data_IF_508139394116
#
_entry.id   IF_508139394116
#
_cell.length_a   1.000
_cell.length_b   1.000
_cell.length_c   1.000
_cell.angle_alpha   90.00
_cell.angle_beta   90.00
_cell.angle_gamma   90.00
#
_symmetry.space_group_name_H-M   'P 1'
#
loop_
_entity.id
_entity.type
_entity.pdbx_description
1 polymer ?
#
# COMPACT_ATOMS: atom_id res chain seq x y z
N UNK A 1 -15.03 7.96 -50.00
CA UNK A 1 -15.15 7.16 -49.50
C UNK A 1 -14.35 7.59 -48.25
N UNK A 2 -14.86 7.79 -47.01
CA UNK A 2 -14.23 8.00 -45.88
C UNK A 2 -13.17 6.62 -45.82
N UNK A 3 -12.28 6.85 -45.06
CA UNK A 3 -11.10 5.40 -44.27
C UNK A 3 -11.97 5.42 -43.27
N UNK A 4 -12.75 4.42 -42.67
CA UNK A 4 -13.19 3.50 -41.29
C UNK A 4 -12.07 3.10 -40.59
N UNK A 5 -11.44 4.52 -39.73
CA UNK A 5 -10.50 4.92 -38.73
C UNK A 5 -11.12 3.05 -37.76
N UNK A 6 -9.95 2.07 -37.99
CA UNK A 6 -10.65 1.07 -37.06
C UNK A 6 -10.26 1.83 -35.47
N UNK A 7 -10.60 1.60 -34.32
CA UNK A 7 -10.09 2.17 -33.11
C UNK A 7 -8.93 1.14 -32.66
N UNK A 8 -7.88 1.33 -32.79
CA UNK A 8 -6.82 0.87 -32.54
C UNK A 8 -7.06 0.17 -31.11
N UNK A 9 -7.67 -0.89 -30.49
CA UNK A 9 -7.89 -1.92 -29.61
C UNK A 9 -6.36 -1.80 -28.63
N UNK A 10 -6.91 -0.59 -27.51
CA UNK A 10 -5.28 -0.26 -26.92
C UNK A 10 -4.66 -2.04 -26.29
N UNK A 11 -3.66 -2.45 -26.36
CA UNK A 11 -3.36 -3.41 -26.07
C UNK A 11 -3.18 -3.79 -24.61
N UNK A 12 -4.17 -2.97 -23.69
CA UNK A 12 -4.48 -3.46 -22.31
C UNK A 12 -6.15 -3.93 -22.36
N UNK A 13 -6.74 -3.33 -23.28
CA UNK A 13 -8.16 -3.98 -23.39
C UNK A 13 -8.39 -5.35 -24.19
N UNK A 14 -7.15 -5.99 -24.47
CA UNK A 14 -7.43 -7.31 -25.04
C UNK A 14 -6.81 -8.11 -24.00
N UNK A 15 -6.32 -7.74 -22.66
CA UNK A 15 -5.46 -8.44 -21.26
C UNK A 15 -6.85 -8.83 -21.12
N UNK A 16 -6.98 -10.12 -19.91
CA UNK A 16 -7.95 -10.36 -19.30
C UNK A 16 -8.19 -10.07 -17.73
N UNK A 17 -9.34 -9.95 -17.77
CA UNK A 17 -9.48 -8.55 -16.61
C UNK A 17 -8.74 -8.52 -15.57
N UNK A 18 -8.89 -9.90 -14.80
CA UNK A 18 -7.76 -10.16 -13.73
C UNK A 18 -6.05 -9.99 -14.10
N UNK A 19 -5.69 -10.00 -15.11
CA UNK A 19 -4.49 -9.67 -15.40
C UNK A 19 -4.29 -7.63 -15.43
N UNK A 20 -5.24 -6.99 -16.08
CA UNK A 20 -5.23 -5.84 -15.58
C UNK A 20 -5.99 -5.35 -14.36
N UNK A 21 -6.45 -6.22 -13.03
CA UNK A 21 -6.11 -5.63 -11.64
C UNK A 21 -5.27 -5.75 -11.26
N UNK A 22 -4.50 -6.95 -11.41
CA UNK A 22 -3.14 -7.13 -10.67
C UNK A 22 -2.03 -6.05 -11.50
N UNK A 23 -2.06 -5.80 -12.85
CA UNK A 23 -1.02 -4.52 -13.04
C UNK A 23 -1.53 -3.10 -12.50
N UNK A 24 -2.37 -2.45 -12.36
CA UNK A 24 -2.96 -1.86 -11.90
C UNK A 24 -2.59 -1.75 -10.09
N UNK A 25 -2.90 -2.95 -8.96
CA UNK A 25 -2.21 -3.28 -7.97
C UNK A 25 -0.91 -3.11 -7.68
N UNK A 26 -0.08 -3.14 -8.63
CA UNK A 26 1.57 -3.75 -9.32
C UNK A 26 1.66 -2.28 -9.40
N UNK A 27 1.50 -1.53 -10.07
CA UNK A 27 1.46 0.09 -10.05
C UNK A 27 1.39 0.60 -9.12
N UNK A 28 0.29 0.63 -7.98
CA UNK A 28 -0.19 1.17 -7.04
C UNK A 28 0.91 0.98 -6.13
N UNK A 29 1.30 -0.18 -5.89
CA UNK A 29 2.67 -0.88 -4.58
C UNK A 29 3.65 -0.05 -5.20
N UNK A 30 4.31 0.07 -6.43
CA UNK A 30 5.43 0.74 -6.99
C UNK A 30 5.41 2.18 -6.51
N UNK A 31 4.36 2.96 -6.52
CA UNK A 31 4.30 4.18 -6.23
C UNK A 31 3.92 4.29 -4.96
N UNK A 32 3.48 3.46 -4.14
CA UNK A 32 3.50 3.92 -2.91
C UNK A 32 5.19 3.26 -1.99
N UNK A 33 5.74 2.01 -2.73
CA UNK A 33 6.97 2.28 -1.90
C UNK A 33 8.06 3.29 -2.72
N UNK A 34 7.72 3.84 -4.12
CA UNK A 34 8.89 5.08 -4.49
C UNK A 34 8.70 5.89 -3.35
N UNK A 35 7.18 6.56 -3.17
CA UNK A 35 7.03 7.66 -2.22
C UNK A 35 8.00 7.19 -0.75
N UNK A 36 7.70 6.29 0.13
CA UNK A 36 8.20 5.50 1.71
C UNK A 36 9.57 5.81 1.22
N UNK A 37 10.21 5.54 -0.02
CA UNK A 37 12.18 5.57 0.10
C UNK A 37 12.30 7.21 0.04
N UNK A 38 12.93 7.04 1.30
CA UNK A 38 14.12 7.67 1.90
C UNK A 38 13.10 8.88 2.82
N UNK A 39 11.80 8.82 3.56
CA UNK A 39 10.91 9.21 4.38
C UNK A 39 11.43 8.46 5.75
N UNK A 40 11.59 9.47 6.75
CA UNK A 40 11.93 9.40 7.37
C UNK A 40 10.46 9.21 8.69
N UNK A 41 10.77 8.14 9.59
CA UNK A 41 9.68 7.41 10.50
C UNK A 41 9.20 8.62 10.90
N UNK A 42 8.02 9.38 11.14
CA UNK A 42 7.95 10.10 12.17
C UNK A 42 6.84 10.39 12.94
N UNK A 43 6.19 10.68 13.94
CA UNK A 43 4.60 10.93 14.55
C UNK A 43 4.31 9.62 14.58
N UNK A 44 3.18 9.60 13.91
CA UNK A 44 1.83 8.43 14.01
C UNK A 44 2.67 7.10 13.93
N UNK A 45 3.39 6.92 12.68
CA UNK A 45 3.62 5.62 12.28
C UNK A 45 5.45 5.03 13.20
N UNK A 46 6.22 6.11 14.07
CA UNK A 46 7.10 5.76 14.32
C UNK A 46 6.84 4.18 15.96
N UNK A 47 5.87 4.39 16.42
CA UNK A 47 5.03 3.62 17.47
C UNK A 47 5.16 2.36 16.68
N UNK A 48 4.94 1.96 15.78
CA UNK A 48 4.09 0.47 15.27
C UNK A 48 5.68 -0.13 14.87
N UNK A 49 6.55 0.85 14.34
CA UNK A 49 8.98 0.67 14.53
C UNK A 49 8.81 0.22 15.78
N UNK A 50 8.27 0.78 16.72
CA UNK A 50 8.58 0.19 17.99
C UNK A 50 8.06 -0.76 18.99
N UNK A 51 6.77 -1.10 18.59
CA UNK A 51 6.11 -2.59 18.56
C UNK A 51 6.76 -3.39 17.95
N UNK A 52 7.31 -3.09 16.68
CA UNK A 52 7.78 -4.29 15.92
C UNK A 52 9.83 -4.75 16.52
N UNK A 53 10.14 -3.49 16.90
CA UNK A 53 11.63 -3.80 17.34
C UNK A 53 11.10 -4.39 18.82
N UNK A 54 10.14 -4.19 19.83
CA UNK A 54 9.87 -4.88 21.06
C UNK A 54 9.28 -6.39 20.52
N UNK A 55 8.43 -6.63 19.07
CA UNK A 55 8.72 -8.10 19.51
C UNK A 55 9.88 -9.01 18.88
N UNK A 56 10.91 -8.15 18.13
CA UNK A 56 12.28 -8.54 17.49
C UNK A 56 12.94 -8.85 19.22
N UNK A 57 12.62 -7.70 19.96
CA UNK A 57 13.39 -8.28 21.48
C UNK A 57 12.65 -9.38 21.90
N UNK A 58 11.70 -9.56 22.07
CA UNK A 58 10.85 -10.23 23.04
C UNK A 58 10.21 -11.27 22.56
N UNK A 59 10.03 -11.28 21.58
CA UNK A 59 9.59 -12.18 20.41
C UNK A 59 7.64 -11.64 20.20
N UNK A 60 6.93 -12.74 19.36
CA UNK A 60 5.38 -11.75 18.60
C UNK A 60 4.59 -11.73 20.43
N UNK A 61 3.57 -10.99 20.32
CA UNK A 61 2.41 -10.82 20.95
C UNK A 61 1.23 -10.83 20.52
N UNK A 62 0.52 -11.17 20.80
CA UNK A 62 -1.65 -10.36 20.54
C UNK A 62 -1.48 -9.22 20.33
N UNK A 63 -1.31 -8.13 21.63
CA UNK A 63 -1.05 -7.07 21.98
C UNK A 63 0.13 -6.49 22.04
N UNK A 64 0.68 -5.19 20.82
CA UNK A 64 1.76 -4.58 20.71
C UNK A 64 2.26 -4.45 22.16
N UNK A 65 3.95 -4.23 22.58
CA UNK A 65 4.13 -3.74 23.96
C UNK A 65 5.09 -2.70 23.48
N UNK A 66 5.55 -1.60 24.57
CA UNK A 66 5.61 -0.53 24.47
C UNK A 66 6.65 -0.40 25.81
N UNK A 67 8.08 -0.69 25.92
CA UNK A 67 8.84 -0.62 27.16
C UNK A 67 8.59 -1.87 28.52
N UNK A 68 8.15 -2.82 27.71
CA UNK A 68 7.99 -4.17 28.59
C UNK A 68 6.11 -3.67 28.55
N UNK A 69 5.19 -3.20 28.75
CA UNK A 69 4.26 -2.75 29.03
C UNK A 69 3.22 -3.06 27.84
N UNK A 70 2.26 -4.15 27.73
CA UNK A 70 1.21 -3.79 27.19
C UNK A 70 0.50 -2.83 26.75
N UNK A 71 0.56 -2.84 25.09
CA UNK A 71 -0.55 -1.93 24.64
C UNK A 71 -1.92 -2.38 23.55
N UNK A 72 -2.95 -2.85 24.51
CA UNK A 72 -3.59 -3.03 24.30
C UNK A 72 -4.90 -2.06 23.17
N UNK A 73 -4.69 -1.22 23.13
CA UNK A 73 -5.57 -0.43 22.26
C UNK A 73 -5.13 -0.72 20.69
N UNK A 74 -4.78 -1.41 20.53
CA UNK A 74 -4.09 -1.50 19.51
C UNK A 74 -4.19 -3.09 19.18
N UNK A 75 -4.51 -3.60 17.76
CA UNK A 75 -4.33 -5.37 17.75
C UNK A 75 -2.54 -5.31 16.42
N UNK A 76 -2.19 -6.41 17.08
CA UNK A 76 -1.08 -6.58 16.53
C UNK A 76 -0.67 -7.09 14.89
N UNK A 77 -1.78 -6.96 14.77
CA UNK A 77 -1.52 -7.65 13.22
C UNK A 77 -0.87 -6.49 12.03
N UNK A 78 -0.66 -5.51 12.23
CA UNK A 78 0.47 -4.21 11.67
C UNK A 78 1.58 -4.69 11.46
N UNK A 79 1.74 -4.76 12.83
CA UNK A 79 2.98 -4.71 13.66
C UNK A 79 3.65 -6.26 13.80
N UNK A 80 3.06 -7.50 13.74
CA UNK A 80 3.15 -8.42 13.29
C UNK A 80 3.99 -8.84 11.96
N UNK A 81 3.14 -8.23 11.17
CA UNK A 81 3.65 -8.42 9.49
C UNK A 81 4.86 -7.25 9.22
N UNK A 82 4.76 -6.01 10.07
CA UNK A 82 6.18 -5.36 10.18
C UNK A 82 7.94 -6.17 10.70
N UNK A 83 7.12 -7.13 11.86
CA UNK A 83 8.22 -7.77 12.49
C UNK A 83 8.46 -9.35 11.42
N UNK A 84 7.53 -9.59 11.02
CA UNK A 84 8.25 -11.02 10.06
C UNK A 84 8.75 -10.14 8.55
N UNK A 85 8.81 -9.22 8.21
CA UNK A 85 9.17 -8.50 7.00
C UNK A 85 10.72 -8.20 7.68
N UNK A 86 10.83 -7.81 8.74
CA UNK A 86 12.15 -7.74 9.68
C UNK A 86 13.33 -8.81 9.81
N UNK A 87 12.20 -9.63 9.85
CA UNK A 87 12.87 -11.21 10.57
C UNK A 87 14.46 -11.62 9.71
N UNK A 88 14.61 -10.85 8.21
CA UNK A 88 15.75 -11.59 7.45
C UNK A 88 16.79 -10.54 7.38
N UNK A 89 16.79 -9.85 8.19
CA UNK A 89 17.70 -8.92 8.53
C UNK A 89 17.95 -8.56 9.75
N UNK A 90 17.08 -9.00 10.62
CA UNK A 90 17.26 -8.64 12.28
C UNK A 90 17.14 -6.95 12.55
N UNK A 91 16.59 -6.22 11.89
CA UNK A 91 16.50 -4.85 12.41
C UNK A 91 15.07 -4.38 11.80
N UNK A 92 14.25 -3.62 12.34
CA UNK A 92 13.08 -2.75 11.33
C UNK A 92 13.80 -1.71 10.36
N UNK A 93 13.85 -1.55 9.42
CA UNK A 93 14.03 -0.83 8.61
C UNK A 93 12.95 -0.10 7.87
N UNK A 94 13.02 0.59 7.30
CA UNK A 94 11.55 1.88 6.67
C UNK A 94 11.26 0.77 5.39
N UNK A 95 11.38 0.24 5.00
CA UNK A 95 10.88 -0.80 3.78
C UNK A 95 10.04 -1.71 4.51
N UNK A 96 10.49 -2.50 5.24
CA UNK A 96 9.49 -3.31 6.36
C UNK A 96 8.79 -2.35 6.90
N UNK A 97 8.60 -1.34 7.62
CA UNK A 97 7.53 -0.54 8.13
C UNK A 97 6.58 0.16 7.09
N UNK A 98 6.68 -0.03 5.78
CA UNK A 98 6.12 0.91 4.77
C UNK A 98 5.42 -0.31 4.43
N UNK A 99 5.99 -1.45 3.74
CA UNK A 99 5.84 -2.67 2.86
C UNK A 99 3.99 -3.36 3.15
N UNK A 100 3.62 -3.55 4.73
CA UNK A 100 2.36 -3.79 4.74
C UNK A 100 1.42 -3.00 4.63
N UNK A 101 1.28 -1.43 4.48
CA UNK A 101 0.66 -0.57 4.08
C UNK A 101 0.06 -0.22 2.28
N UNK A 102 1.66 -0.71 1.97
CA UNK A 102 1.63 -0.16 0.80
C UNK A 102 0.72 -2.09 -0.30
N UNK A 103 1.38 -2.92 0.45
CA UNK A 103 0.55 -3.99 -0.26
C UNK A 103 -0.86 -4.02 0.36
N UNK A 104 -1.74 -3.36 0.97
CA UNK A 104 -2.89 -3.43 1.56
C UNK A 104 -3.65 -2.68 0.77
N UNK A 105 -2.45 -1.66 0.32
CA UNK A 105 -3.04 -0.66 -0.87
C UNK A 105 -3.36 -0.57 -1.92
N UNK A 106 -1.80 -1.56 -2.59
CA UNK A 106 -2.31 -2.24 -3.69
C UNK A 106 -3.50 -3.53 -3.90
N UNK A 107 -3.57 -4.34 -3.02
CA UNK A 107 -4.70 -5.02 -2.80
C UNK A 107 -6.00 -4.17 -3.12
N UNK A 108 -6.36 -3.28 -2.52
CA UNK A 108 -7.24 -2.63 -2.42
C UNK A 108 -7.78 -2.07 -3.79
N UNK A 109 -6.30 -1.73 -4.40
CA UNK A 109 -6.73 -0.89 -5.90
C UNK A 109 -7.44 -2.21 -6.85
N UNK A 110 -6.33 -3.28 -6.51
CA UNK A 110 -6.92 -4.02 -7.47
C UNK A 110 -8.36 -4.63 -7.58
N UNK A 111 -8.90 -5.20 -6.18
CA UNK A 111 -10.00 -5.39 -5.26
C UNK A 111 -11.17 -4.04 -6.37
N UNK A 112 -10.92 -2.96 -5.95
CA UNK A 112 -12.07 -2.10 -6.47
C UNK A 112 -12.15 -2.58 -8.16
N UNK A 113 -11.12 -2.70 -8.64
CA UNK A 113 -11.09 -2.97 -10.24
C UNK A 113 -11.65 -3.96 -10.58
N UNK A 114 -11.43 -5.19 -9.74
CA UNK A 114 -12.53 -6.31 -9.95
C UNK A 114 -13.51 -6.43 -9.81
N UNK A 115 -13.74 -5.42 -8.54
CA UNK A 115 -15.56 -5.22 -8.86
C UNK A 115 -16.42 -4.55 -9.13
N UNK A 116 -16.11 -3.34 -9.92
CA UNK A 116 -16.75 -2.97 -10.53
C UNK A 116 -16.30 -3.14 -12.23
N UNK A 117 -15.39 -3.86 -12.47
CA UNK A 117 -15.55 -4.37 -13.97
C UNK A 117 -16.63 -4.30 -14.63
N UNK A 118 -16.99 -5.67 -14.01
CA UNK A 118 -18.01 -6.45 -14.99
C UNK A 118 -19.32 -5.47 -14.83
N UNK A 119 -19.27 -4.51 -14.46
CA UNK A 119 -20.52 -3.20 -14.38
C UNK A 119 -20.11 -2.64 -15.63
N UNK A 120 -19.02 -1.82 -15.28
CA UNK A 120 -18.04 -0.93 -16.28
C UNK A 120 -16.63 -0.80 -16.02
N UNK A 121 -16.15 -1.23 -17.01
CA UNK A 121 -14.78 -1.24 -17.21
C UNK A 121 -14.27 0.54 -17.36
N UNK A 122 -14.98 1.34 -17.66
CA UNK A 122 -15.03 3.00 -17.36
C UNK A 122 -14.83 3.58 -16.07
N UNK A 123 -16.18 3.03 -15.48
CA UNK A 123 -16.32 3.51 -13.93
C UNK A 123 -15.19 2.89 -12.93
N UNK A 124 -14.89 1.56 -12.88
CA UNK A 124 -13.93 0.75 -12.37
C UNK A 124 -12.44 1.34 -12.45
N UNK A 125 -12.15 1.83 -13.79
CA UNK A 125 -10.81 2.94 -13.95
C UNK A 125 -11.09 4.17 -13.43
N UNK A 126 -12.03 5.02 -13.58
CA UNK A 126 -13.07 6.30 -12.99
C UNK A 126 -12.53 6.05 -11.61
N UNK A 127 -13.23 4.95 -10.68
CA UNK A 127 -13.34 4.45 -9.22
C UNK A 127 -12.01 4.53 -8.80
N UNK A 128 -11.06 4.18 -9.52
CA UNK A 128 -9.32 3.68 -9.24
C UNK A 128 -8.45 4.84 -9.26
N UNK A 129 -8.92 6.06 -10.60
CA UNK A 129 -8.64 7.33 -10.38
C UNK A 129 -8.63 7.92 -9.51
N UNK A 130 -9.94 7.92 -8.56
CA UNK A 130 -10.26 8.18 -7.75
C UNK A 130 -9.65 8.01 -6.38
N UNK A 131 -9.85 6.79 -6.32
CA UNK A 131 -9.09 6.45 -5.14
C UNK A 131 -7.49 6.77 -5.02
N UNK A 132 -7.07 6.64 -5.99
CA UNK A 132 -5.58 7.10 -5.92
C UNK A 132 -5.20 8.73 -6.22
N UNK A 133 -6.36 9.58 -6.38
CA UNK A 133 -6.24 11.08 -6.09
C UNK A 133 -7.02 11.16 -4.58
N UNK A 134 -7.35 10.80 -3.94
CA UNK A 134 -8.43 10.55 -2.37
C UNK A 134 -6.97 11.50 -1.73
N UNK A 135 -7.24 12.61 -0.99
CA UNK A 135 -6.06 13.39 -0.22
C UNK A 135 -5.56 12.81 0.77
N UNK A 136 -5.80 11.43 1.16
CA UNK A 136 -5.08 10.45 1.68
C UNK A 136 -3.82 9.79 1.16
N UNK A 137 -4.43 9.52 -0.17
CA UNK A 137 -3.07 8.84 -0.83
C UNK A 137 -2.26 9.86 -1.61
N UNK A 138 -3.06 11.37 -1.81
CA UNK A 138 -2.27 11.96 -2.19
C UNK A 138 -1.11 12.92 -1.56
N UNK A 139 -1.35 13.02 0.07
CA UNK A 139 -0.55 13.31 0.90
C UNK A 139 0.49 12.18 1.56
N UNK A 140 0.27 11.03 1.11
CA UNK A 140 0.70 9.94 1.63
C UNK A 140 1.96 10.26 0.26
N UNK A 141 1.54 9.58 -1.18
CA UNK A 141 2.32 9.51 -2.66
C UNK A 141 3.03 11.09 -2.27
N UNK A 142 2.55 12.39 -2.16
CA UNK A 142 3.17 13.53 -2.51
C UNK A 142 2.90 14.80 -1.61
N UNK A 143 3.81 15.31 -0.73
CA UNK A 143 3.87 16.66 0.02
C UNK A 143 3.47 16.59 1.49
N UNK A 144 4.91 15.98 2.39
CA UNK A 144 5.53 17.15 3.26
C UNK A 144 6.92 17.24 3.01
N UNK A 145 7.36 18.35 2.84
CA UNK A 145 8.76 19.04 2.88
C UNK A 145 7.86 20.50 3.30
N UNK A 146 8.69 21.39 4.55
CA UNK A 146 8.44 22.26 4.85
C UNK A 146 7.29 22.30 5.82
N UNK A 147 7.51 21.72 6.81
CA UNK A 147 7.69 23.36 8.26
C UNK A 147 7.71 22.41 9.35
N UNK A 148 9.04 22.75 10.20
CA UNK A 148 9.47 22.52 11.46
C UNK A 148 9.68 21.13 11.87
#
# INVERSE_FOLDING_TARGET
MPASLSPSSSRLASLGPAVRAWLLGALALLLFCAQAKGRAIIGFDSRFVLFAQEMLRHGPSLFPSTYGEPYPDYPSTSTLLIYLLSLPFGRVDSLAAWLPSALAAAALVALVYRLLEPISPRWALLAVALLLLTATFVRSCWIRWSRR
#
